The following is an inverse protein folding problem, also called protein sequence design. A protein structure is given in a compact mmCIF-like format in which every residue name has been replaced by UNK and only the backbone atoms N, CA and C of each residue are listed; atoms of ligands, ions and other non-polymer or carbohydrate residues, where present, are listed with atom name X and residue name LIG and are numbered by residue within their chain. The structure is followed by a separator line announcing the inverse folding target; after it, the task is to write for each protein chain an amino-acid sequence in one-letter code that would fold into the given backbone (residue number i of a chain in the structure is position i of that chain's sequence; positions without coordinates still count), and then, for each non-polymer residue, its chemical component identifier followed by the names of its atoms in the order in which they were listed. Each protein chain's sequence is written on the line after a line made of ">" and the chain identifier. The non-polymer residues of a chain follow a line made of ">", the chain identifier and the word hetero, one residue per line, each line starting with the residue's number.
data_IF_919033905864
#
_entry.id   IF_919033905864
#
_cell.length_a   1.000
_cell.length_b   1.000
_cell.length_c   1.000
_cell.angle_alpha   90.00
_cell.angle_beta   90.00
_cell.angle_gamma   90.00
#
_symmetry.space_group_name_H-M   'P 1'
#
loop_
_entity.id
_entity.type
_entity.pdbx_description
1 polymer ?
#
# COMPACT_ATOMS: atom_id res chain seq x y z
N UNK A 1 17.26 16.47 25.65
CA UNK A 1 17.34 15.70 25.36
C UNK A 1 17.19 15.82 23.53
N UNK A 2 17.68 15.30 22.73
CA UNK A 2 17.82 15.72 21.23
C UNK A 2 16.13 15.40 20.70
N UNK A 3 15.46 16.41 20.94
CA UNK A 3 13.84 15.79 19.81
C UNK A 3 14.52 16.23 18.12
N UNK A 4 13.97 15.04 18.06
CA UNK A 4 14.63 14.57 16.40
C UNK A 4 13.58 15.31 15.68
N UNK A 5 13.13 16.64 15.67
CA UNK A 5 11.80 17.02 15.04
C UNK A 5 12.18 16.87 13.91
N UNK A 6 11.85 16.19 12.48
CA UNK A 6 12.14 16.48 11.59
C UNK A 6 11.67 17.77 10.87
N UNK A 7 12.28 18.42 10.15
CA UNK A 7 11.77 19.54 9.59
C UNK A 7 11.15 19.45 8.61
N UNK A 8 9.46 20.82 8.59
CA UNK A 8 9.15 20.69 8.23
C UNK A 8 9.06 21.51 7.03
N UNK A 9 9.52 21.14 5.59
CA UNK A 9 10.19 22.05 4.23
C UNK A 9 9.17 22.38 3.54
N UNK A 10 9.69 23.50 2.60
CA UNK A 10 8.83 23.89 1.46
C UNK A 10 8.43 23.14 0.85
N UNK A 11 8.80 21.72 0.80
CA UNK A 11 7.92 20.95 -0.35
C UNK A 11 7.15 20.30 0.60
N UNK A 12 7.00 20.35 1.64
CA UNK A 12 5.67 19.93 2.29
C UNK A 12 4.79 20.83 2.08
N UNK A 13 4.95 21.83 2.00
CA UNK A 13 3.89 23.01 1.88
C UNK A 13 3.22 23.01 0.05
N UNK A 14 3.98 22.79 -0.57
CA UNK A 14 3.83 22.59 -2.03
C UNK A 14 3.21 21.48 -2.14
N UNK A 15 3.38 20.37 -1.54
CA UNK A 15 2.60 19.10 -1.54
C UNK A 15 0.99 19.49 -1.29
N UNK A 16 0.62 19.96 0.07
CA UNK A 16 -0.61 20.44 0.73
C UNK A 16 -1.53 21.32 -0.45
N UNK A 17 -0.22 22.27 -0.78
CA UNK A 17 -0.86 23.22 -2.21
C UNK A 17 -1.64 22.38 -3.31
N UNK A 18 -0.43 21.31 -3.83
CA UNK A 18 -0.81 20.45 -4.86
C UNK A 18 -1.87 19.82 -4.49
N UNK A 19 -2.24 18.91 -3.33
CA UNK A 19 -3.33 17.89 -3.45
C UNK A 19 -4.20 18.49 -2.42
N UNK A 20 -4.49 20.07 -2.96
CA UNK A 20 -5.48 20.45 -1.60
C UNK A 20 -5.68 20.08 -0.54
N UNK A 21 -4.87 19.76 0.69
CA UNK A 21 -4.45 19.53 1.73
C UNK A 21 -5.23 20.41 2.88
N UNK A 22 -6.32 20.42 3.29
CA UNK A 22 -6.48 21.64 4.04
C UNK A 22 -5.74 21.80 5.20
N UNK A 23 -5.37 22.91 5.82
CA UNK A 23 -4.63 23.48 6.83
C UNK A 23 -5.00 22.24 7.84
N UNK A 24 -6.02 21.92 8.57
CA UNK A 24 -5.53 21.26 9.32
C UNK A 24 -5.76 19.41 9.54
N UNK A 25 -5.66 18.75 7.68
CA UNK A 25 -4.90 17.96 7.95
C UNK A 25 -3.54 17.88 7.89
N UNK A 26 -3.44 19.07 7.54
CA UNK A 26 -1.70 19.65 7.22
C UNK A 26 -0.82 20.09 8.65
N UNK A 27 -1.58 20.23 9.56
CA UNK A 27 -1.34 20.35 11.32
C UNK A 27 -1.34 18.59 11.83
N UNK A 28 -2.10 17.97 11.40
CA UNK A 28 -2.31 16.10 11.42
C UNK A 28 -0.95 15.51 11.27
N UNK A 29 -0.36 16.17 10.01
CA UNK A 29 0.58 15.70 9.33
C UNK A 29 1.83 16.08 9.83
N UNK A 30 2.15 17.48 10.07
CA UNK A 30 2.89 17.48 10.91
C UNK A 30 3.56 17.10 12.33
N UNK A 31 2.29 17.17 12.96
CA UNK A 31 2.31 16.14 14.54
C UNK A 31 2.79 14.67 14.41
N UNK A 32 2.30 14.18 13.12
CA UNK A 32 2.55 12.76 12.89
C UNK A 32 4.27 12.68 12.64
N UNK A 33 4.70 13.72 11.96
CA UNK A 33 6.06 13.49 11.76
C UNK A 33 7.36 14.32 13.10
N UNK A 34 6.58 14.23 13.83
CA UNK A 34 6.86 14.96 15.30
C UNK A 34 7.28 13.35 16.42
N UNK A 35 6.34 12.32 16.07
CA UNK A 35 6.36 11.38 16.77
C UNK A 35 7.16 10.00 16.65
N UNK A 36 7.90 10.08 15.71
CA UNK A 36 9.05 9.30 15.55
C UNK A 36 9.47 9.71 14.32
N UNK A 37 10.49 8.19 13.47
CA UNK A 37 11.24 8.44 12.13
C UNK A 37 10.12 8.64 11.21
N UNK A 38 10.48 9.24 10.13
CA UNK A 38 9.76 8.87 8.55
C UNK A 38 10.05 7.76 8.60
N UNK A 39 9.12 7.11 7.93
CA UNK A 39 9.23 5.59 7.19
C UNK A 39 9.12 4.34 8.56
N UNK A 40 9.48 4.88 9.62
CA UNK A 40 8.82 3.64 10.61
C UNK A 40 7.68 3.71 11.20
N UNK A 41 7.34 2.92 11.51
CA UNK A 41 6.33 2.54 12.23
C UNK A 41 6.19 3.01 13.86
N UNK A 42 4.85 3.61 13.34
CA UNK A 42 3.95 4.63 15.11
C UNK A 42 2.51 4.12 15.17
N UNK A 43 2.73 4.19 16.72
CA UNK A 43 1.50 4.07 17.26
C UNK A 43 0.88 5.29 17.59
N UNK A 44 0.44 6.75 16.69
CA UNK A 44 -0.71 7.46 17.25
C UNK A 44 -2.20 7.49 17.83
N UNK A 45 -1.84 8.59 18.81
CA UNK A 45 -3.90 8.29 19.71
C UNK A 45 -4.05 9.21 18.78
N UNK A 46 -5.37 9.79 17.75
CA UNK A 46 -5.67 11.01 17.63
C UNK A 46 -6.37 11.75 18.45
N UNK A 47 -6.59 10.74 19.73
CA UNK A 47 -7.37 11.47 20.65
C UNK A 47 -5.61 12.36 21.60
N UNK A 48 -4.98 12.68 21.86
CA UNK A 48 -3.68 13.05 22.04
C UNK A 48 -3.17 13.87 21.24
N UNK A 49 -3.33 13.94 19.93
CA UNK A 49 -3.31 15.15 18.67
C UNK A 49 -4.25 15.88 18.84
N UNK A 50 -5.49 15.71 19.42
CA UNK A 50 -6.74 16.61 19.79
C UNK A 50 -6.46 17.28 20.98
N UNK A 51 -5.68 17.04 22.04
CA UNK A 51 -5.47 17.51 23.21
C UNK A 51 -4.55 18.28 22.54
N UNK A 52 -3.38 18.18 21.88
CA UNK A 52 -2.31 18.87 21.52
C UNK A 52 -2.61 19.99 20.94
N UNK A 53 -3.67 20.08 19.43
CA UNK A 53 -4.44 20.72 18.89
C UNK A 53 -5.37 21.61 20.24
N UNK A 54 -6.19 21.32 21.10
CA UNK A 54 -6.88 22.23 21.97
C UNK A 54 -5.74 23.47 23.15
N UNK A 55 -4.84 22.25 22.79
CA UNK A 55 -3.62 23.22 23.87
C UNK A 55 -2.96 24.71 23.24
N UNK A 56 -2.86 24.19 22.04
CA UNK A 56 -2.28 25.65 20.78
C UNK A 56 -3.86 26.19 20.25
N UNK A 57 -4.82 25.76 19.96
CA UNK A 57 -5.38 26.32 18.88
C UNK A 57 -6.77 26.97 20.17
N UNK A 58 -6.89 26.46 21.12
CA UNK A 58 -7.84 26.75 22.21
C UNK A 58 -9.35 25.70 22.37
N UNK A 59 -9.29 24.84 21.30
CA UNK A 59 -10.51 23.98 20.86
C UNK A 59 -10.00 22.92 20.12
N UNK A 60 -10.67 21.31 20.50
CA UNK A 60 -10.33 20.46 19.99
C UNK A 60 -11.34 19.92 18.55
N UNK A 61 -10.59 19.50 17.55
CA UNK A 61 -11.37 19.16 16.42
C UNK A 61 -12.80 17.87 17.01
N UNK A 62 -13.23 18.42 16.09
CA UNK A 62 -14.38 17.42 16.60
C UNK A 62 -14.19 16.16 15.64
N UNK A 63 -14.54 14.90 16.30
CA UNK A 63 -14.59 13.35 15.79
C UNK A 63 -14.73 13.30 14.43
N UNK A 64 -15.73 13.29 13.83
CA UNK A 64 -16.34 13.10 12.52
C UNK A 64 -15.09 14.09 11.55
N UNK A 65 -14.64 15.20 12.38
CA UNK A 65 -13.72 16.07 11.21
C UNK A 65 -12.31 15.22 11.41
N UNK A 66 -11.81 15.01 12.67
CA UNK A 66 -10.30 14.42 12.76
C UNK A 66 -10.57 12.83 11.46
N UNK A 67 -11.47 12.33 11.68
CA UNK A 67 -11.65 11.12 10.73
C UNK A 67 -11.62 11.76 9.59
N UNK A 68 -12.30 12.34 8.95
CA UNK A 68 -12.18 13.02 7.47
C UNK A 68 -10.67 13.38 6.81
N UNK A 69 -9.72 14.30 8.34
CA UNK A 69 -8.64 14.46 7.70
C UNK A 69 -7.61 13.58 7.75
N UNK A 70 -7.75 12.17 8.45
CA UNK A 70 -6.94 11.42 8.58
C UNK A 70 -7.22 10.62 7.45
N UNK A 71 -8.67 10.36 6.88
CA UNK A 71 -8.62 9.38 5.65
C UNK A 71 -7.92 10.49 4.50
N UNK A 72 -8.20 11.55 4.75
CA UNK A 72 -7.22 12.70 3.29
C UNK A 72 -5.94 12.53 2.95
N UNK A 73 -5.38 11.87 4.37
CA UNK A 73 -3.97 12.10 4.23
C UNK A 73 -3.44 10.55 4.15
N UNK A 74 -4.45 9.53 3.96
CA UNK A 74 -4.29 7.74 3.75
C UNK A 74 -4.91 8.66 1.94
N UNK A 75 -5.59 9.02 1.72
CA UNK A 75 -6.09 8.99 0.03
C UNK A 75 -4.74 9.54 -0.40
N UNK A 76 -3.94 10.54 0.07
CA UNK A 76 -2.94 11.02 -0.69
C UNK A 76 -2.03 10.53 -0.20
N UNK A 77 -1.66 9.33 -0.27
CA UNK A 77 -1.13 8.24 0.00
C UNK A 77 0.49 8.28 1.20
N UNK A 78 -0.02 9.66 2.02
CA UNK A 78 0.94 10.42 3.09
C UNK A 78 0.89 9.51 4.34
N UNK A 79 0.05 8.92 4.51
CA UNK A 79 0.12 8.01 5.90
C UNK A 79 -0.46 6.29 5.50
N UNK A 80 0.21 5.60 5.49
CA UNK A 80 -0.05 4.28 5.23
C UNK A 80 -0.01 3.47 6.44
N UNK A 81 -2.03 3.09 7.17
CA UNK A 81 -2.23 2.44 7.70
C UNK A 81 -2.02 1.16 7.98
N UNK A 82 -0.81 0.39 9.31
CA UNK A 82 -0.22 -1.07 8.92
C UNK A 82 -1.94 -1.68 9.73
N UNK A 83 -1.96 -1.01 10.73
CA UNK A 83 -3.38 -2.02 11.88
C UNK A 83 -4.10 -0.71 12.36
N UNK A 84 -5.40 -0.91 12.75
CA UNK A 84 -6.21 -0.38 13.55
C UNK A 84 -6.68 -0.97 14.75
N UNK A 85 -6.41 -0.40 16.09
CA UNK A 85 -6.69 -0.88 16.79
C UNK A 85 -7.75 -0.32 18.01
N UNK A 86 -8.36 0.58 17.44
CA UNK A 86 -9.78 1.56 17.64
C UNK A 86 -9.74 2.38 16.92
N UNK A 87 -10.82 3.37 16.36
CA UNK A 87 -11.24 4.92 15.59
C UNK A 87 -10.22 5.47 15.55
N UNK A 88 -9.76 5.59 16.84
CA UNK A 88 -8.36 6.46 17.52
C UNK A 88 -6.75 6.25 17.94
N UNK A 89 -6.65 4.44 17.82
CA UNK A 89 -5.64 4.57 17.95
C UNK A 89 -5.22 3.48 16.64
N UNK A 90 -4.28 3.64 15.85
CA UNK A 90 -3.13 3.26 14.53
C UNK A 90 -2.02 2.84 15.05
N UNK A 91 -1.25 1.41 14.02
CA UNK A 91 -0.13 1.12 13.56
C UNK A 91 0.06 2.17 12.03
N UNK A 92 1.00 2.83 12.15
CA UNK A 92 0.66 3.71 11.20
C UNK A 92 1.93 3.93 10.44
N UNK A 93 2.31 4.29 9.10
CA UNK A 93 3.74 4.57 8.75
C UNK A 93 3.73 5.67 8.20
N UNK A 94 4.24 6.94 7.78
CA UNK A 94 4.31 8.02 7.43
C UNK A 94 5.15 8.06 6.18
N UNK A 95 4.87 8.41 5.39
CA UNK A 95 5.25 8.02 3.81
C UNK A 95 6.78 9.38 3.91
N UNK A 96 7.63 9.03 3.87
CA UNK A 96 8.75 10.64 2.90
C UNK A 96 8.18 10.72 1.69
N UNK A 97 8.43 12.47 1.54
CA UNK A 97 7.58 13.06 0.51
C UNK A 97 8.19 12.34 -0.88
N UNK A 98 9.30 12.01 -0.66
CA UNK A 98 10.38 11.57 -2.44
C UNK A 98 9.42 10.29 -2.75
N UNK A 99 8.38 9.40 -1.97
CA UNK A 99 7.45 8.58 -2.37
C UNK A 99 6.02 8.95 -2.80
N UNK A 100 5.51 10.51 -2.52
CA UNK A 100 4.75 11.13 -3.00
C UNK A 100 4.96 11.69 -4.41
N UNK A 101 6.07 12.06 -4.75
CA UNK A 101 6.48 12.55 -5.87
C UNK A 101 6.07 11.39 -7.14
N UNK A 102 5.49 11.19 -8.36
CA UNK A 102 5.41 10.69 -9.47
C UNK A 102 7.04 11.02 -9.88
N UNK A 103 7.40 9.30 -9.65
CA UNK A 103 8.50 8.52 -10.22
C UNK A 103 9.17 9.73 -11.48
N UNK A 104 9.65 10.65 -11.46
CA UNK A 104 10.56 12.02 -12.54
C UNK A 104 11.31 11.57 -13.89
N UNK A 105 11.05 10.60 -13.90
CA UNK A 105 11.50 9.28 -15.34
C UNK A 105 10.95 7.76 -15.51
N UNK A 106 10.14 7.50 -16.60
CA UNK A 106 9.70 6.12 -16.42
C UNK A 106 10.88 5.38 -16.53
N UNK A 107 11.23 4.72 -15.00
CA UNK A 107 11.69 3.69 -15.03
C UNK A 107 12.17 2.76 -15.84
N UNK A 108 13.56 2.95 -16.75
CA UNK A 108 14.22 1.48 -17.33
C UNK A 108 14.13 0.57 -16.45
N UNK A 109 13.61 -0.72 -16.98
CA UNK A 109 13.82 -1.95 -15.94
C UNK A 109 14.95 -2.14 -16.06
N UNK A 110 15.82 -2.18 -15.25
CA UNK A 110 17.14 -2.33 -14.39
C UNK A 110 17.04 -2.11 -13.05
N UNK A 111 16.62 -3.62 -12.87
CA UNK A 111 16.21 -3.54 -11.20
C UNK A 111 17.42 -4.24 -10.54
N UNK A 112 18.67 -3.59 -10.39
CA UNK A 112 19.82 -3.56 -10.37
C UNK A 112 19.53 -3.44 -8.48
N UNK A 113 18.70 -5.03 -7.73
CA UNK A 113 18.82 -5.15 -6.30
C UNK A 113 20.17 -4.93 -5.63
N UNK A 114 19.72 -3.51 -5.00
CA UNK A 114 21.14 -3.19 -4.38
C UNK A 114 20.32 -2.72 -2.38
N UNK A 115 20.57 -4.09 -2.00
CA UNK A 115 20.34 -3.67 -0.74
C UNK A 115 21.92 -3.44 0.17
N UNK A 116 21.83 -2.30 0.30
CA UNK A 116 22.97 -1.49 0.89
C UNK A 116 23.08 -1.91 2.56
N UNK A 117 23.62 -2.60 2.65
CA UNK A 117 24.11 -3.57 3.86
C UNK A 117 25.94 -3.15 4.40
N UNK A 118 26.27 -2.10 4.90
CA UNK A 118 27.61 -1.81 5.44
C UNK A 118 27.80 -2.35 6.72
N UNK A 119 28.33 -3.68 7.24
CA UNK A 119 29.63 -4.14 6.65
C UNK A 119 30.76 -4.52 7.08
N UNK A 120 31.49 -5.36 7.00
CA UNK A 120 32.74 -6.30 7.42
C UNK A 120 33.10 -7.42 6.94
N UNK A 121 34.17 -8.41 6.35
CA UNK A 121 34.98 -8.42 5.31
C UNK A 121 34.35 -9.84 4.81
N UNK A 122 35.01 -10.17 3.18
CA UNK A 122 35.93 -10.97 2.51
C UNK A 122 35.95 -12.51 2.62
N UNK A 123 35.27 -13.65 1.92
CA UNK A 123 36.38 -13.85 0.87
C UNK A 123 35.46 -14.81 0.34
N UNK A 124 35.77 -14.90 -1.18
CA UNK A 124 35.81 -16.21 -1.77
C UNK A 124 34.41 -16.92 -2.86
N UNK A 125 34.28 -16.24 -3.70
CA UNK A 125 33.74 -17.24 -5.06
C UNK A 125 33.57 -19.01 -4.53
N UNK A 126 32.57 -19.30 -5.08
CA UNK A 126 31.90 -20.50 -5.61
C UNK A 126 30.32 -20.15 -6.21
N UNK A 127 30.11 -20.48 -7.03
CA UNK A 127 28.81 -20.77 -8.13
C UNK A 127 27.78 -21.48 -7.34
N UNK A 128 26.56 -21.27 -7.50
CA UNK A 128 25.50 -21.77 -7.61
C UNK A 128 24.00 -20.57 -7.75
N UNK A 129 23.36 -20.25 -8.30
CA UNK A 129 21.95 -21.24 -8.89
C UNK A 129 21.50 -20.90 -10.34
N UNK A 130 21.04 -21.89 -10.73
CA UNK A 130 19.99 -21.95 -12.20
C UNK A 130 18.42 -21.63 -11.47
N UNK A 131 18.48 -21.94 -10.38
CA UNK A 131 17.05 -21.75 -9.50
C UNK A 131 15.88 -20.67 -10.06
N UNK A 132 16.21 -19.42 -10.33
CA UNK A 132 15.49 -17.82 -10.14
C UNK A 132 14.37 -18.39 -11.76
N UNK A 133 14.92 -18.23 -13.03
CA UNK A 133 14.59 -18.70 -14.00
C UNK A 133 13.48 -19.83 -14.29
N UNK A 134 13.24 -20.74 -13.75
CA UNK A 134 12.30 -21.71 -13.64
C UNK A 134 11.06 -21.76 -12.53
N UNK A 135 11.45 -21.21 -11.78
CA UNK A 135 10.27 -20.75 -10.67
C UNK A 135 9.48 -19.58 -11.26
N UNK A 136 10.06 -18.29 -12.17
CA UNK A 136 8.88 -17.47 -12.79
C UNK A 136 8.39 -18.33 -13.71
N UNK A 137 8.70 -19.19 -14.80
CA UNK A 137 7.72 -20.00 -15.20
C UNK A 137 7.20 -20.69 -14.92
N UNK A 138 7.04 -21.06 -13.73
CA UNK A 138 6.03 -22.34 -12.76
C UNK A 138 4.93 -21.84 -12.74
N UNK A 139 4.86 -19.92 -12.13
CA UNK A 139 3.66 -19.61 -11.62
C UNK A 139 3.12 -18.89 -12.94
N UNK A 140 3.64 -18.66 -14.08
CA UNK A 140 2.81 -18.14 -15.21
C UNK A 140 1.68 -19.13 -15.95
N UNK A 141 2.25 -20.00 -16.07
CA UNK A 141 1.41 -21.64 -16.49
C UNK A 141 0.51 -21.74 -15.36
N UNK A 142 0.80 -22.37 -14.34
CA UNK A 142 -0.33 -22.07 -13.11
C UNK A 142 -1.28 -21.27 -13.18
N UNK A 143 -0.94 -19.82 -13.21
CA UNK A 143 -2.01 -18.50 -12.91
C UNK A 143 -2.65 -18.83 -14.51
N UNK A 144 -2.20 -19.14 -15.32
CA UNK A 144 -2.86 -19.19 -16.64
C UNK A 144 -4.11 -20.21 -16.36
N UNK A 145 -3.68 -21.52 -15.89
CA UNK A 145 -4.83 -22.75 -15.99
C UNK A 145 -5.54 -21.97 -14.89
N UNK A 146 -5.38 -21.26 -13.67
CA UNK A 146 -6.12 -20.63 -12.22
C UNK A 146 -7.24 -19.76 -13.09
N UNK A 147 -6.88 -19.10 -14.13
CA UNK A 147 -7.57 -18.03 -14.70
C UNK A 147 -8.72 -18.60 -16.02
N UNK A 148 -8.19 -19.38 -16.44
CA UNK A 148 -8.88 -20.33 -17.48
C UNK A 148 -9.76 -21.38 -16.90
N UNK A 149 -9.76 -21.48 -15.44
CA UNK A 149 -10.74 -22.58 -14.55
C UNK A 149 -11.92 -21.73 -14.10
N UNK A 150 -11.95 -20.30 -14.48
CA UNK A 150 -12.63 -18.93 -13.92
C UNK A 150 -13.11 -18.58 -15.15
N UNK A 151 -13.03 -19.07 -16.61
CA UNK A 151 -13.50 -18.67 -17.75
C UNK A 151 -12.67 -17.41 -18.45
N UNK A 152 -11.24 -17.09 -17.48
CA UNK A 152 -10.79 -15.95 -17.97
C UNK A 152 -9.63 -16.40 -18.79
N UNK A 153 -9.88 -15.90 -20.39
CA UNK A 153 -8.66 -16.31 -21.00
C UNK A 153 -7.93 -14.77 -21.63
N UNK A 154 -6.77 -15.43 -21.51
CA UNK A 154 -5.34 -14.32 -21.12
C UNK A 154 -4.89 -14.20 -23.07
N UNK A 155 -4.92 -13.43 -23.59
CA UNK A 155 -3.60 -12.98 -24.46
C UNK A 155 -2.12 -13.54 -24.65
N UNK A 156 -1.68 -14.57 -25.22
CA UNK A 156 -0.70 -14.88 -25.27
C UNK A 156 0.27 -13.41 -25.06
N UNK A 157 0.31 -12.88 -25.83
CA UNK A 157 1.05 -11.56 -26.08
C UNK A 157 1.08 -10.50 -24.91
N UNK A 158 1.16 -10.65 -23.65
CA UNK A 158 1.18 -9.62 -22.74
C UNK A 158 0.86 -10.08 -21.46
N UNK A 159 1.88 -11.70 -21.29
CA UNK A 159 2.21 -12.08 -19.70
C UNK A 159 2.61 -11.27 -18.55
N UNK A 160 2.51 -10.01 -18.12
CA UNK A 160 3.40 -9.25 -17.87
C UNK A 160 2.59 -9.34 -16.33
N UNK A 161 1.50 -9.47 -16.19
CA UNK A 161 0.83 -9.77 -15.16
C UNK A 161 0.66 -10.89 -14.34
N UNK A 162 0.96 -11.80 -15.09
CA UNK A 162 0.43 -13.57 -14.50
C UNK A 162 2.00 -13.60 -14.09
N UNK A 163 3.39 -13.06 -13.98
CA UNK A 163 4.35 -13.47 -13.40
C UNK A 163 4.20 -13.43 -11.85
N UNK A 164 2.80 -12.65 -12.00
CA UNK A 164 2.55 -12.56 -10.10
C UNK A 164 2.49 -13.36 -9.41
N UNK A 165 2.34 -13.37 -7.52
CA UNK A 165 2.08 -14.63 -6.86
C UNK A 165 0.75 -14.89 -7.13
N UNK A 166 0.31 -16.00 -6.99
CA UNK A 166 -0.93 -17.07 -7.05
C UNK A 166 -1.77 -16.54 -5.71
N UNK A 167 -1.58 -15.73 -5.14
CA UNK A 167 -2.66 -15.11 -4.17
C UNK A 167 -2.92 -13.69 -4.79
N UNK A 168 -2.30 -13.07 -5.38
CA UNK A 168 -2.44 -11.96 -6.05
C UNK A 168 -3.99 -12.12 -7.55
N UNK A 169 -3.49 -13.05 -7.86
CA UNK A 169 -4.68 -13.34 -8.87
C UNK A 169 -5.44 -13.94 -8.66
N UNK A 170 -5.83 -14.94 -7.46
CA UNK A 170 -7.02 -15.17 -7.33
C UNK A 170 -7.57 -14.36 -6.32
N UNK A 171 -6.85 -13.11 -5.91
CA UNK A 171 -7.95 -11.64 -5.20
C UNK A 171 -8.05 -10.82 -6.54
N UNK A 172 -7.93 -11.06 -7.74
CA UNK A 172 -8.11 -10.38 -8.94
C UNK A 172 -9.40 -10.79 -9.32
N UNK A 173 -9.56 -12.26 -9.36
CA UNK A 173 -10.36 -13.34 -9.77
C UNK A 173 -12.29 -12.86 -8.42
N UNK A 174 -11.80 -12.94 -6.83
CA UNK A 174 -12.36 -12.72 -6.43
C UNK A 174 -12.98 -10.97 -6.55
N UNK A 175 -12.22 -10.05 -7.03
CA UNK A 175 -12.77 -8.79 -7.22
C UNK A 175 -13.00 -8.67 -8.40
N UNK A 176 -13.15 -9.53 -9.44
CA UNK A 176 -14.29 -9.80 -10.56
C UNK A 176 -15.13 -10.21 -10.33
N UNK A 177 -15.81 -10.69 -9.55
CA UNK A 177 -16.70 -11.54 -9.17
C UNK A 177 -17.68 -10.43 -8.19
N UNK A 178 -17.04 -9.69 -6.86
CA UNK A 178 -18.02 -9.36 -6.41
C UNK A 178 -17.99 -8.04 -7.26
N UNK A 179 -17.93 -7.36 -8.57
CA UNK A 179 -17.85 -6.35 -9.38
C UNK A 179 -18.92 -6.78 -9.80
N UNK A 180 -19.73 -7.95 -10.27
CA UNK A 180 -20.33 -8.78 -11.34
C UNK A 180 -20.07 -9.44 -12.24
N UNK A 181 -18.79 -10.01 -12.30
CA UNK A 181 -17.97 -11.12 -13.25
C UNK A 181 -18.56 -10.51 -14.34
N UNK A 182 -19.05 -11.81 -15.49
CA UNK A 182 -19.62 -11.32 -16.66
C UNK A 182 -20.83 -11.39 -16.82
N UNK A 183 -21.34 -10.76 -15.85
CA UNK A 183 -22.76 -9.97 -15.56
C UNK A 183 -22.33 -8.94 -16.28
N UNK A 184 -21.46 -8.06 -16.15
CA UNK A 184 -21.48 -6.55 -15.66
C UNK A 184 -20.03 -6.46 -16.81
N UNK A 185 -18.94 -6.87 -16.76
CA UNK A 185 -17.80 -7.18 -17.29
C UNK A 185 -17.85 -7.41 -18.33
N UNK A 186 -17.82 -5.99 -19.80
CA UNK A 186 -17.27 -6.91 -21.07
C UNK A 186 -16.08 -7.55 -21.47
N UNK A 187 -14.95 -6.79 -20.53
CA UNK A 187 -13.99 -7.08 -20.83
C UNK A 187 -13.13 -7.76 -19.41
N UNK A 188 -13.50 -9.12 -19.00
CA UNK A 188 -12.90 -9.56 -18.01
C UNK A 188 -11.00 -9.54 -17.87
N UNK A 189 -10.25 -9.91 -19.32
CA UNK A 189 -9.22 -10.01 -18.98
C UNK A 189 -8.65 -8.41 -18.97
N UNK A 190 -9.13 -7.28 -19.46
CA UNK A 190 -8.45 -5.97 -19.48
C UNK A 190 -8.65 -6.03 -17.49
N UNK A 191 -9.96 -5.99 -17.24
CA UNK A 191 -10.16 -5.94 -16.12
C UNK A 191 -8.87 -6.67 -14.79
N UNK A 192 -8.79 -8.32 -14.91
CA UNK A 192 -8.02 -8.48 -14.52
C UNK A 192 -6.32 -7.48 -14.28
N UNK A 193 -5.99 -7.18 -15.62
CA UNK A 193 -4.71 -6.64 -16.05
C UNK A 193 -4.98 -5.66 -15.18
N UNK A 194 -6.06 -4.39 -15.22
CA UNK A 194 -5.98 -3.22 -14.09
C UNK A 194 -6.03 -3.46 -12.67
N UNK A 195 -6.38 -4.36 -12.29
CA UNK A 195 -7.18 -5.07 -11.06
C UNK A 195 -5.65 -5.77 -10.46
N UNK A 196 -4.85 -6.39 -11.29
CA UNK A 196 -3.55 -6.79 -10.59
C UNK A 196 -2.62 -5.45 -10.29
N UNK A 197 -2.66 -4.51 -11.87
CA UNK A 197 -1.93 -3.40 -11.74
C UNK A 197 -2.10 -2.30 -10.88
N UNK A 198 -3.41 -2.13 -9.99
CA UNK A 198 -4.00 -1.28 -9.20
C UNK A 198 -4.07 -1.62 -7.79
N UNK A 199 -4.04 -3.22 -7.92
CA UNK A 199 -3.97 -4.00 -6.32
C UNK A 199 -5.52 -3.47 -6.08
N UNK A 200 -6.35 -3.73 -6.80
CA UNK A 200 -7.70 -3.60 -6.48
C UNK A 200 -8.24 -3.34 -4.45
N UNK A 201 -7.79 -5.18 -4.27
CA UNK A 201 -8.33 -5.27 -2.94
C UNK A 201 -7.55 -4.79 -1.94
N UNK A 202 -6.33 -3.71 -2.43
CA UNK A 202 -6.17 -2.85 -0.85
C UNK A 202 -6.88 -1.91 -0.88
N UNK A 203 -8.07 -1.19 -1.60
CA UNK A 203 -8.84 0.04 -1.01
C UNK A 203 -9.74 -0.61 -0.55
N UNK A 204 -9.41 0.51 0.74
CA UNK A 204 -10.85 0.43 1.68
C UNK A 204 -11.69 -0.24 2.00
N UNK A 205 -12.50 -0.16 0.70
CA UNK A 205 -14.32 -0.64 -0.01
C UNK A 205 -13.96 -1.81 0.57
N UNK A 206 -13.26 -2.22 -0.60
CA UNK A 206 -12.60 -3.79 -1.71
C UNK A 206 -12.12 -4.67 0.00
N UNK A 207 -10.98 -3.72 0.41
CA UNK A 207 -10.53 -4.77 1.29
C UNK A 207 -11.70 -4.82 2.55
N UNK A 208 -12.53 -4.25 2.99
CA UNK A 208 -13.34 -4.14 4.10
C UNK A 208 -14.23 -5.54 3.79
N UNK A 209 -14.50 -4.95 2.37
CA UNK A 209 -15.69 -6.17 1.85
C UNK A 209 -15.26 -7.47 2.04
N UNK A 210 -13.65 -8.00 1.45
CA UNK A 210 -13.25 -9.19 1.52
C UNK A 210 -12.91 -9.60 2.94
N UNK A 211 -12.86 -8.57 3.93
CA UNK A 211 -12.20 -9.06 5.62
C UNK A 211 -13.71 -9.72 5.94
N UNK A 212 -14.80 -8.95 5.40
CA UNK A 212 -15.89 -9.52 5.61
C UNK A 212 -16.75 -11.18 5.20
N UNK A 213 -16.20 -10.91 4.21
CA UNK A 213 -16.44 -12.18 2.87
C UNK A 213 -15.29 -13.94 3.98
N UNK A 214 -14.00 -13.08 3.98
CA UNK A 214 -13.07 -14.38 4.12
C UNK A 214 -12.17 -13.98 5.30
N UNK A 215 -12.48 -12.65 5.94
CA UNK A 215 -11.42 -12.54 7.58
C UNK A 215 -11.63 -13.19 8.70
N UNK A 216 -12.70 -14.52 8.76
CA UNK A 216 -12.80 -15.75 9.54
C UNK A 216 -12.45 -17.06 9.42
N UNK A 217 -12.16 -17.36 7.43
CA UNK A 217 -11.50 -18.43 7.09
C UNK A 217 -10.13 -18.87 6.96
N UNK A 218 -9.82 -19.80 6.58
CA UNK A 218 -8.58 -20.59 6.07
C UNK A 218 -8.09 -19.87 5.28
N UNK A 219 -9.15 -19.56 4.28
CA UNK A 219 -8.59 -18.30 3.22
C UNK A 219 -7.78 -17.38 3.03
N UNK A 220 -8.38 -16.54 4.27
CA UNK A 220 -7.96 -15.44 4.50
C UNK A 220 -6.13 -15.15 4.47
N UNK A 221 -5.57 -16.25 5.20
CA UNK A 221 -3.85 -16.67 4.94
C UNK A 221 -3.43 -17.16 3.96
N UNK A 222 -4.10 -17.33 3.15
CA UNK A 222 -3.83 -17.75 2.18
C UNK A 222 -3.68 -16.45 0.65
N UNK A 223 -4.77 -15.86 0.99
CA UNK A 223 -4.84 -14.73 0.05
C UNK A 223 -3.89 -13.78 0.58
N UNK A 224 -3.71 -13.22 1.96
CA UNK A 224 -2.87 -12.04 2.60
C UNK A 224 -1.95 -13.34 3.38
N UNK A 225 -0.66 -13.92 2.83
CA UNK A 225 0.01 -14.53 3.26
C UNK A 225 1.15 -13.54 3.80
N UNK A 226 1.18 -13.62 5.44
CA UNK A 226 1.83 -12.87 6.10
C UNK A 226 2.54 -11.95 5.96
N UNK A 227 2.41 -10.60 5.51
CA UNK A 227 3.84 -9.80 5.15
C UNK A 227 3.94 -9.05 7.08
#
# INVERSE_FOLDING_TARGET
>A
MPQNTLPWTEEHESFCYLNHIPHAAKILWQWLMRQGEISTEVEPDLSEFNRWVEKSRGKGYSHNYLKQMFNLLVEQRVIQVVKQYSWKIFRLLVRPLDWLKPPKKPREKNLQNSNCSYGSPTSNQQSAETGNIQQQHSNIDQNLATLADNGIHFDEREKEVLARPTNEIQLAIIMFNLRGGFEKIHNPEGFIRDCLRRRYWEHPHNYNHLLQLYGNSTEWDELFPSG
#
